data_IF_241306186845
#
_entry.id   IF_241306186845
#
_cell.length_a   1.000
_cell.length_b   1.000
_cell.length_c   1.000
_cell.angle_alpha   90.00
_cell.angle_beta   90.00
_cell.angle_gamma   90.00
#
_symmetry.space_group_name_H-M   'P 1'
#
loop_
_entity.id
_entity.type
_entity.pdbx_description
1 polymer ?
#
# COMPACT_ATOMS: atom_id res chain seq x y z
N UNK A 1 -12.96 -31.99 3.56
CA UNK A 1 -13.24 -30.85 3.81
C UNK A 1 -11.87 -30.03 2.57
N UNK A 2 -12.61 -28.96 1.51
CA UNK A 2 -12.02 -28.25 1.05
C UNK A 2 -11.31 -27.14 1.41
N UNK A 3 -9.26 -27.34 1.65
CA UNK A 3 -9.53 -26.15 1.92
C UNK A 3 -9.41 -25.10 1.65
N UNK A 4 -10.33 -23.89 1.86
CA UNK A 4 -10.77 -22.52 1.36
C UNK A 4 -9.84 -22.06 0.87
N UNK A 5 -9.36 -21.71 -0.62
CA UNK A 5 -8.83 -20.95 -1.23
C UNK A 5 -8.69 -19.79 -0.27
N UNK A 6 -7.14 -19.32 -0.32
CA UNK A 6 -6.74 -18.05 0.16
C UNK A 6 -7.43 -16.45 -0.01
N UNK A 7 -8.35 -15.57 0.81
CA UNK A 7 -9.31 -14.97 -0.23
C UNK A 7 -8.03 -13.37 -0.15
N UNK A 8 -6.78 -13.18 0.48
CA UNK A 8 -6.19 -12.06 0.61
C UNK A 8 -4.66 -12.77 0.13
N UNK A 9 -4.11 -11.89 -0.32
CA UNK A 9 -2.58 -11.65 -0.34
C UNK A 9 -1.91 -10.26 0.10
N UNK A 10 -0.75 -10.61 0.87
CA UNK A 10 -0.15 -9.88 1.67
C UNK A 10 1.24 -9.74 0.72
N UNK A 11 2.05 -8.49 -0.04
CA UNK A 11 2.60 -8.21 -0.86
C UNK A 11 3.61 -7.69 -0.04
N UNK A 12 4.99 -7.79 -0.24
CA UNK A 12 5.80 -7.10 0.60
C UNK A 12 7.26 -7.12 0.24
N UNK A 13 7.34 -6.26 -0.64
CA UNK A 13 8.76 -5.67 -1.37
C UNK A 13 9.76 -5.67 -0.26
N UNK A 14 10.98 -5.94 -0.59
CA UNK A 14 11.94 -5.96 -0.36
C UNK A 14 13.42 -5.50 -0.56
N UNK A 15 14.34 -4.78 -0.35
CA UNK A 15 15.14 -4.58 -1.27
C UNK A 15 16.46 -5.76 -1.22
N UNK A 16 16.57 -6.55 -0.20
CA UNK A 16 16.99 -7.69 -0.08
C UNK A 16 17.46 -8.40 1.19
N UNK A 17 18.59 -9.09 1.76
CA UNK A 17 18.76 -9.82 2.78
C UNK A 17 18.79 -9.00 4.14
N UNK A 18 19.50 -7.54 3.95
CA UNK A 18 19.27 -6.62 5.03
C UNK A 18 18.05 -6.31 5.56
N UNK A 19 16.94 -6.79 5.04
CA UNK A 19 15.59 -6.06 5.40
C UNK A 19 15.14 -7.15 6.13
N UNK A 20 16.04 -8.46 6.47
CA UNK A 20 15.25 -9.89 7.02
C UNK A 20 14.32 -9.80 8.69
N UNK A 21 15.02 -8.97 8.86
CA UNK A 21 14.86 -8.61 10.53
C UNK A 21 13.72 -7.94 10.43
N UNK A 22 13.29 -6.65 9.35
CA UNK A 22 12.33 -5.90 9.28
C UNK A 22 11.24 -6.89 8.66
N UNK A 23 11.47 -7.72 7.65
CA UNK A 23 10.69 -8.56 7.25
C UNK A 23 10.00 -9.54 8.42
N UNK A 24 10.72 -10.13 8.77
CA UNK A 24 10.23 -10.97 9.89
C UNK A 24 9.69 -10.61 11.15
N UNK A 25 9.41 -9.36 11.71
CA UNK A 25 8.76 -8.65 12.22
C UNK A 25 7.10 -8.66 11.50
N UNK A 26 6.90 -8.37 10.46
CA UNK A 26 6.06 -8.44 9.61
C UNK A 26 5.52 -9.92 9.53
N UNK A 27 5.99 -10.73 9.38
CA UNK A 27 5.33 -11.95 9.15
C UNK A 27 5.27 -12.65 10.36
N UNK A 28 5.79 -12.13 11.56
CA UNK A 28 5.21 -12.54 12.83
C UNK A 28 3.42 -11.81 13.62
N UNK A 29 3.85 -10.55 13.15
CA UNK A 29 2.49 -10.12 13.42
C UNK A 29 1.47 -10.71 12.31
N UNK A 30 1.18 -10.95 10.90
CA UNK A 30 0.77 -11.56 10.05
C UNK A 30 0.44 -12.88 10.65
N UNK A 31 1.51 -13.53 10.96
CA UNK A 31 1.06 -15.00 11.80
C UNK A 31 0.27 -14.84 13.26
N UNK A 32 0.67 -14.05 13.97
CA UNK A 32 -0.40 -13.83 15.56
C UNK A 32 -1.51 -13.31 14.54
N UNK A 33 -1.51 -12.45 13.80
CA UNK A 33 -2.90 -12.39 13.68
C UNK A 33 -4.35 -13.63 12.76
N UNK A 34 -3.24 -13.98 12.10
CA UNK A 34 -3.94 -14.92 11.42
C UNK A 34 -3.82 -16.78 11.79
N UNK A 35 -3.11 -17.04 13.30
CA UNK A 35 -2.77 -18.31 13.64
C UNK A 35 -4.21 -19.07 13.94
N UNK A 36 -5.39 -18.28 13.59
CA UNK A 36 -6.27 -19.15 13.67
C UNK A 36 -7.53 -19.55 12.78
N UNK A 37 -6.82 -18.76 11.45
CA UNK A 37 -7.25 -19.13 10.00
C UNK A 37 -5.97 -18.96 8.99
N UNK A 38 -4.45 -19.96 9.43
CA UNK A 38 -3.90 -19.22 8.48
C UNK A 38 -3.87 -19.33 7.04
N UNK A 39 -4.81 -20.65 6.14
CA UNK A 39 -4.81 -20.60 4.81
C UNK A 39 -5.59 -19.55 4.55
N UNK A 40 -6.37 -18.25 5.08
CA UNK A 40 -7.16 -17.89 4.44
C UNK A 40 -6.10 -16.61 3.94
N UNK A 41 -5.21 -16.47 4.26
CA UNK A 41 -3.95 -15.37 3.99
C UNK A 41 -2.83 -15.94 3.26
N UNK A 42 -2.12 -15.48 2.92
CA UNK A 42 -1.01 -15.90 1.31
C UNK A 42 -0.25 -14.83 1.93
N UNK A 43 1.55 -14.60 1.77
CA UNK A 43 2.44 -14.00 2.03
C UNK A 43 2.98 -14.22 0.42
N UNK A 44 3.39 -12.65 -0.18
CA UNK A 44 4.06 -12.50 -1.11
C UNK A 44 5.58 -11.74 -0.90
N UNK A 45 6.17 -12.42 -1.15
CA UNK A 45 7.80 -11.38 -0.76
C UNK A 45 8.54 -10.95 -2.42
N UNK A 46 9.02 -10.34 -2.81
CA UNK A 46 9.64 -9.80 -3.97
C UNK A 46 10.97 -9.40 -3.24
N UNK A 47 11.81 -9.68 -3.37
CA UNK A 47 13.53 -9.27 -3.58
C UNK A 47 13.88 -8.79 -4.37
N UNK A 48 14.67 -7.89 -4.43
CA UNK A 48 15.62 -7.09 -5.48
C UNK A 48 16.40 -8.02 -5.69
N UNK A 49 17.03 -8.24 -4.32
CA UNK A 49 18.37 -9.18 -4.28
C UNK A 49 18.49 -10.39 -3.65
N UNK A 50 19.85 -11.11 -3.69
CA UNK A 50 20.03 -12.22 -2.97
C UNK A 50 19.23 -13.32 -3.56
N UNK A 51 19.26 -14.32 -2.68
CA UNK A 51 18.80 -15.38 -3.41
C UNK A 51 17.72 -16.51 -2.21
N UNK A 52 16.32 -17.30 -2.78
CA UNK A 52 15.73 -17.85 -1.68
C UNK A 52 16.36 -18.05 -0.11
N UNK A 53 17.96 -18.82 -0.40
CA UNK A 53 18.57 -19.37 0.31
C UNK A 53 18.90 -18.06 1.45
N UNK A 54 19.02 -16.84 1.43
CA UNK A 54 19.38 -15.72 2.01
C UNK A 54 18.27 -15.36 3.22
N UNK A 55 17.15 -15.99 2.85
CA UNK A 55 16.02 -15.93 3.63
C UNK A 55 15.39 -16.89 4.29
N UNK A 56 16.21 -17.80 4.59
CA UNK A 56 16.13 -19.18 5.35
C UNK A 56 16.41 -19.05 6.69
N UNK A 57 15.30 -19.20 7.10
CA UNK A 57 14.56 -19.16 8.32
C UNK A 57 13.81 -19.06 8.57
N UNK A 58 12.24 -20.12 8.33
CA UNK A 58 11.16 -19.99 9.14
C UNK A 58 10.54 -18.22 9.24
N UNK A 59 10.33 -17.79 8.10
CA UNK A 59 9.74 -16.30 7.94
C UNK A 59 8.54 -16.41 8.33
N UNK A 60 7.91 -17.70 8.36
CA UNK A 60 6.57 -17.89 8.50
C UNK A 60 5.92 -19.26 9.34
N UNK A 61 5.17 -19.05 10.27
CA UNK A 61 4.96 -20.53 10.88
C UNK A 61 4.15 -21.10 10.05
N UNK A 62 4.09 -22.36 10.42
CA UNK A 62 3.56 -23.59 9.78
C UNK A 62 2.02 -23.29 9.48
N UNK A 63 1.45 -23.39 7.84
CA UNK A 63 0.00 -23.00 7.43
C UNK A 63 -0.42 -21.83 6.75
N UNK A 64 0.44 -21.25 7.20
CA UNK A 64 0.48 -19.46 6.46
C UNK A 64 1.47 -19.93 4.93
N UNK A 65 0.63 -19.79 3.71
CA UNK A 65 1.83 -20.02 2.78
C UNK A 65 2.08 -18.65 2.07
N UNK A 66 3.59 -18.84 2.02
CA UNK A 66 4.91 -17.89 1.40
C UNK A 66 5.19 -17.94 0.22
N UNK A 67 4.69 -17.30 -0.51
CA UNK A 67 5.74 -17.40 -2.18
C UNK A 67 6.90 -16.34 -1.77
N UNK A 68 8.40 -16.58 -1.61
CA UNK A 68 9.73 -15.54 -1.93
C UNK A 68 9.62 -15.85 -3.35
N UNK A 69 9.98 -14.27 -4.06
CA UNK A 69 10.80 -14.57 -5.18
C UNK A 69 12.09 -13.59 -4.99
N UNK A 70 13.01 -13.70 -5.42
CA UNK A 70 14.57 -12.76 -5.47
C UNK A 70 14.81 -12.80 -7.28
N UNK A 71 14.59 -11.68 -7.50
CA UNK A 71 14.75 -11.65 -8.66
C UNK A 71 14.63 -9.31 -8.38
N UNK A 72 16.17 -9.15 -9.81
CA UNK A 72 16.36 -7.54 -9.85
C UNK A 72 14.98 -6.91 -10.23
N UNK A 73 14.71 -5.78 -9.67
CA UNK A 73 13.49 -4.51 -10.02
C UNK A 73 14.37 -3.23 -10.48
N UNK A 74 13.39 -2.79 -10.70
CA UNK A 74 13.66 -0.90 -11.33
C UNK A 74 13.53 -0.16 -10.08
N UNK A 75 12.79 -0.80 -8.93
CA UNK A 75 12.35 -0.23 -7.88
C UNK A 75 11.51 -0.74 -6.62
N UNK A 76 10.64 -0.10 -5.55
CA UNK A 76 9.67 -0.53 -5.30
C UNK A 76 8.49 -1.11 -5.72
N UNK A 77 8.12 0.13 -6.68
CA UNK A 77 6.77 -0.38 -7.86
C UNK A 77 6.80 -1.36 -8.54
N UNK A 78 7.87 -1.37 -9.37
CA UNK A 78 7.91 -2.51 -9.99
C UNK A 78 8.04 -4.00 -9.06
N UNK A 79 8.70 -3.86 -7.92
CA UNK A 79 8.86 -5.15 -7.06
C UNK A 79 7.23 -5.08 -6.97
N UNK A 80 6.30 -4.37 -6.50
CA UNK A 80 4.55 -4.55 -6.55
C UNK A 80 3.92 -4.89 -7.79
N UNK A 81 4.56 -4.56 -8.99
CA UNK A 81 4.17 -5.05 -10.26
C UNK A 81 4.28 -6.79 -10.00
N UNK A 82 5.53 -7.11 -10.32
CA UNK A 82 6.05 -8.27 -9.76
C UNK A 82 5.02 -9.21 -9.20
N UNK A 83 4.49 -8.75 -7.96
CA UNK A 83 4.07 -9.58 -6.54
C UNK A 83 2.33 -9.97 -7.17
N UNK A 84 1.65 -8.36 -7.67
CA UNK A 84 0.60 -8.49 -8.43
C UNK A 84 0.57 -9.27 -9.35
N UNK A 85 1.45 -9.50 -10.40
CA UNK A 85 1.70 -10.39 -11.36
C UNK A 85 1.51 -11.61 -11.23
N UNK A 86 1.88 -12.44 -10.34
CA UNK A 86 1.61 -13.57 -9.47
C UNK A 86 0.82 -13.58 -8.26
N UNK A 87 -0.52 -13.09 -8.19
CA UNK A 87 -1.27 -12.91 -7.41
C UNK A 87 -2.30 -13.82 -7.79
N UNK A 88 -2.74 -14.82 -7.04
CA UNK A 88 -3.77 -15.76 -7.78
C UNK A 88 -5.12 -15.44 -6.46
N UNK A 89 -4.64 -14.44 -5.12
CA UNK A 89 -5.92 -14.42 -4.46
C UNK A 89 -6.99 -13.00 -5.03
N UNK A 90 -7.85 -13.04 -5.01
CA UNK A 90 -9.38 -11.80 -4.99
C UNK A 90 -9.07 -10.65 -4.92
N UNK A 91 -7.98 -10.20 -3.82
CA UNK A 91 -7.47 -8.99 -3.24
C UNK A 91 -6.16 -9.04 -2.81
N UNK A 92 -5.50 -8.42 -2.88
CA UNK A 92 -4.02 -7.79 -2.64
C UNK A 92 -4.06 -6.59 -1.86
N UNK A 93 -3.00 -6.55 -0.42
CA UNK A 93 -2.76 -5.47 0.13
C UNK A 93 -0.90 -5.45 0.25
N UNK A 94 -0.71 -4.03 0.36
CA UNK A 94 0.87 -3.91 0.25
C UNK A 94 1.17 -3.56 1.17
N UNK A 95 2.38 -4.13 1.80
CA UNK A 95 2.78 -3.82 2.71
C UNK A 95 4.36 -3.22 3.14
N UNK A 96 5.04 -2.32 3.65
CA UNK A 96 6.50 -2.16 3.73
C UNK A 96 6.89 -3.65 4.63
N UNK A 97 8.34 -4.01 4.34
CA UNK A 97 9.15 -4.78 5.63
C UNK A 97 9.11 -4.30 6.74
N UNK A 98 8.59 -4.23 8.04
CA UNK A 98 8.55 -3.75 9.57
C UNK A 98 6.78 -2.95 9.71
N UNK A 99 6.07 -3.14 7.98
CA UNK A 99 4.98 -2.66 8.91
C UNK A 99 4.19 -4.25 9.56
N UNK A 100 3.45 -3.58 10.53
CA UNK A 100 2.29 -4.73 11.10
C UNK A 100 0.42 -4.52 10.77
N UNK A 101 0.17 -5.46 10.19
CA UNK A 101 -0.75 -5.80 10.09
C UNK A 101 -1.61 -6.03 11.51
N UNK A 102 -2.96 -5.37 11.60
CA UNK A 102 -3.78 -5.31 12.60
C UNK A 102 -5.20 -6.43 12.81
N UNK A 103 -5.37 -6.26 14.20
CA UNK A 103 -6.57 -7.45 13.98
C UNK A 103 -7.90 -6.87 12.80
N UNK A 104 -8.35 -5.70 12.76
CA UNK A 104 -9.37 -4.98 11.99
C UNK A 104 -9.07 -5.71 10.32
N UNK A 105 -7.98 -5.76 9.64
CA UNK A 105 -7.72 -6.15 8.37
C UNK A 105 -8.13 -7.75 8.62
N UNK A 106 -7.44 -8.44 9.33
CA UNK A 106 -8.46 -9.93 9.59
C UNK A 106 -9.82 -10.27 9.54
N UNK A 107 -10.27 -9.42 10.11
CA UNK A 107 -11.87 -9.19 10.89
C UNK A 107 -12.42 -8.67 9.26
N UNK A 108 -11.89 -7.87 8.59
CA UNK A 108 -12.78 -7.42 7.74
C UNK A 108 -12.24 -8.24 6.04
N UNK A 109 -11.15 -8.89 6.33
CA UNK A 109 -10.86 -9.93 5.44
C UNK A 109 -11.77 -11.18 5.45
N UNK A 110 -12.42 -11.31 6.52
CA UNK A 110 -13.63 -12.25 6.77
C UNK A 110 -14.43 -12.40 6.16
N UNK A 111 -14.71 -11.04 6.46
CA UNK A 111 -16.39 -10.37 5.39
C UNK A 111 -16.33 -11.00 4.33
N UNK A 112 -15.24 -10.71 3.59
CA UNK A 112 -14.76 -11.19 2.08
C UNK A 112 -15.54 -12.26 1.46
N UNK A 113 -15.92 -12.13 0.80
CA UNK A 113 -16.07 -13.65 -0.10
C UNK A 113 -15.13 -14.32 -1.13
N UNK A 114 -14.86 -15.66 -1.02
CA UNK A 114 -13.44 -15.58 -2.24
C UNK A 114 -14.07 -15.65 -3.37
N UNK A 115 -15.58 -15.23 -3.83
CA UNK A 115 -15.68 -14.79 -4.95
C UNK A 115 -14.70 -13.83 -6.25
N UNK A 116 -15.09 -13.31 -7.10
CA UNK A 116 -14.29 -12.19 -7.65
C UNK A 116 -14.44 -11.25 -6.77
N UNK A 117 -13.74 -10.30 -5.97
CA UNK A 117 -13.22 -8.89 -5.59
C UNK A 117 -14.24 -7.70 -5.83
N UNK A 118 -14.54 -8.40 -7.58
CA UNK A 118 -15.60 -7.23 -8.31
C UNK A 118 -14.28 -6.18 -8.73
N UNK A 119 -14.92 -4.81 -8.94
CA UNK A 119 -14.54 -3.73 -8.91
C UNK A 119 -14.17 -2.69 -8.00
N UNK A 120 -14.80 -2.91 -6.54
CA UNK A 120 -14.80 -2.45 -5.24
C UNK A 120 -13.84 -2.18 -4.48
N UNK A 121 -12.90 -1.42 -4.28
CA UNK A 121 -11.91 -1.19 -3.40
C UNK A 121 -12.41 -1.87 -1.56
N UNK A 122 -12.13 -2.41 -0.54
CA UNK A 122 -12.09 -2.38 0.53
C UNK A 122 -11.03 -1.14 1.52
N UNK A 123 -11.51 -0.53 1.92
CA UNK A 123 -10.07 0.60 2.65
C UNK A 123 -10.30 0.12 4.35
N UNK A 124 -9.60 0.54 5.20
CA UNK A 124 -9.16 0.62 6.49
C UNK A 124 -8.22 1.69 6.80
N UNK A 125 -8.73 2.19 8.29
CA UNK A 125 -7.43 2.85 8.79
C UNK A 125 -5.92 2.42 8.80
N UNK A 126 -4.61 3.59 8.64
CA UNK A 126 -3.42 2.89 9.19
C UNK A 126 -3.03 4.22 10.08
N UNK A 127 -2.59 3.50 10.64
CA UNK A 127 -1.56 3.92 11.55
C UNK A 127 -0.53 4.31 11.21
N UNK A 128 0.47 5.78 11.97
CA UNK A 128 1.87 6.14 11.53
C UNK A 128 2.42 6.71 12.92
N UNK A 129 3.70 5.85 12.86
CA UNK A 129 4.18 6.03 14.48
C UNK A 129 4.21 7.45 14.70
N UNK A 130 4.82 7.88 15.75
CA UNK A 130 4.56 9.37 16.37
C UNK A 130 5.44 10.07 14.95
N UNK A 131 4.36 11.24 15.52
CA UNK A 131 4.59 12.15 14.16
C UNK A 131 5.38 12.85 14.24
N UNK A 132 6.21 13.09 12.77
CA UNK A 132 7.14 13.62 12.38
C UNK A 132 6.08 15.46 12.00
N UNK A 133 6.92 15.98 12.10
CA UNK A 133 6.40 17.45 12.04
C UNK A 133 5.50 17.82 10.55
N UNK A 134 4.09 17.61 10.94
CA UNK A 134 3.15 18.26 9.61
C UNK A 134 2.76 16.29 9.09
N UNK A 135 3.07 15.46 9.82
CA UNK A 135 2.68 13.67 9.55
C UNK A 135 1.55 13.49 10.33
N UNK A 136 0.39 13.54 9.68
CA UNK A 136 -0.77 12.83 10.76
C UNK A 136 0.08 11.70 11.13
N UNK A 137 -0.83 11.21 12.43
CA UNK A 137 -0.45 10.08 13.36
C UNK A 137 -1.57 8.87 12.66
N UNK A 138 -2.36 9.21 11.86
CA UNK A 138 -3.18 8.43 11.62
C UNK A 138 -4.27 8.59 10.01
N UNK A 139 -4.21 8.11 9.45
CA UNK A 139 -4.68 8.20 7.99
C UNK A 139 -6.34 7.39 8.15
N UNK A 140 -7.06 7.87 8.58
CA UNK A 140 -8.65 7.27 8.06
C UNK A 140 -8.93 6.79 6.60
N UNK A 141 -9.48 5.90 6.60
CA UNK A 141 -9.92 5.19 5.06
C UNK A 141 -10.91 6.30 4.56
N UNK A 142 -10.33 7.06 3.67
CA UNK A 142 -11.12 8.23 2.79
C UNK A 142 -10.97 7.72 1.42
N UNK A 143 -12.01 7.60 0.47
CA UNK A 143 -12.44 7.84 -1.14
C UNK A 143 -12.83 8.56 -1.72
N UNK A 144 -12.94 9.69 -1.51
CA UNK A 144 -13.70 11.02 -1.86
C UNK A 144 -12.76 11.97 -2.87
N UNK A 145 -13.75 13.02 -3.20
CA UNK A 145 -12.85 14.33 -4.09
C UNK A 145 -11.74 15.30 -3.42
N UNK A 146 -11.55 14.60 -2.22
CA UNK A 146 -9.85 15.26 -1.49
C UNK A 146 -9.02 14.56 -1.99
N UNK A 147 -8.99 13.35 -2.69
CA UNK A 147 -8.01 12.87 -3.31
C UNK A 147 -7.53 13.75 -4.72
N UNK A 148 -8.22 14.80 -5.18
CA UNK A 148 -7.38 15.94 -6.30
C UNK A 148 -6.67 16.67 -5.60
N UNK A 149 -6.87 16.51 -4.78
CA UNK A 149 -6.07 17.64 -3.46
C UNK A 149 -4.84 17.56 -2.69
N UNK A 150 -4.75 16.54 -2.39
CA UNK A 150 -4.03 15.44 -1.59
C UNK A 150 -4.68 14.09 -1.48
N UNK A 151 -3.22 13.04 -1.38
CA UNK A 151 -2.97 11.45 -1.17
C UNK A 151 -3.82 11.44 0.43
N UNK A 152 -4.97 10.97 0.57
CA UNK A 152 -5.88 10.93 1.50
C UNK A 152 -6.24 9.19 2.01
N UNK A 153 -6.49 8.62 1.01
CA UNK A 153 -6.04 6.66 0.77
C UNK A 153 -4.77 6.64 0.96
N UNK A 154 -4.16 5.77 2.00
CA UNK A 154 -2.79 5.26 2.41
C UNK A 154 -3.02 3.70 1.55
N UNK A 155 -1.91 3.57 0.52
CA UNK A 155 -2.15 2.43 -0.05
C UNK A 155 -1.90 0.71 0.40
N UNK A 156 -1.35 1.03 1.90
CA UNK A 156 -1.63 0.18 3.09
C UNK A 156 -2.70 0.26 3.80
N UNK A 157 -3.75 0.86 3.81
CA UNK A 157 -4.99 0.77 3.78
C UNK A 157 -6.13 -0.01 3.06
N UNK A 158 -5.58 -0.52 1.97
CA UNK A 158 -6.60 -0.44 0.76
C UNK A 158 -6.34 -1.85 0.19
N UNK A 159 -7.21 -2.51 0.25
CA UNK A 159 -7.29 -4.23 -0.57
C UNK A 159 -7.53 -3.57 -1.96
N UNK A 160 -6.95 -4.00 -2.11
CA UNK A 160 -7.19 -4.04 -3.97
C UNK A 160 -7.78 -5.28 -4.35
N UNK A 161 -8.78 -5.42 -5.60
CA UNK A 161 -9.09 -6.25 -6.40
C UNK A 161 -7.95 -6.32 -7.17
N UNK A 162 -7.77 -7.57 -7.24
CA UNK A 162 -6.16 -7.96 -8.53
C UNK A 162 -6.14 -8.16 -9.39
N UNK A 163 -7.48 -8.58 -9.84
CA UNK A 163 -8.04 -7.86 -11.47
C UNK A 163 -8.05 -6.94 -11.86
N UNK A 164 -8.78 -6.09 -10.86
CA UNK A 164 -9.15 -4.55 -10.96
C UNK A 164 -7.47 -4.11 -11.29
N UNK A 165 -6.43 -4.47 -10.75
CA UNK A 165 -5.36 -3.70 -10.22
C UNK A 165 -4.59 -4.27 -11.41
N UNK A 166 -4.43 -4.64 -12.07
CA UNK A 166 -3.86 -6.14 -13.55
C UNK A 166 -4.33 -5.40 -14.46
N UNK A 167 -5.91 -5.07 -14.62
CA UNK A 167 -6.70 -3.78 -15.94
C UNK A 167 -6.01 -3.06 -15.94
N UNK A 168 -5.77 -2.07 -14.86
CA UNK A 168 -5.40 -0.88 -14.70
C UNK A 168 -3.90 -0.68 -15.16
N UNK A 169 -3.53 -1.87 -15.07
CA UNK A 169 -1.32 -2.00 -15.42
C UNK A 169 -0.17 -1.67 -14.23
N UNK A 170 -1.57 -2.10 -12.98
CA UNK A 170 -0.59 -1.92 -11.64
C UNK A 170 -0.04 -0.18 -11.80
N UNK A 171 1.29 -0.37 -11.22
CA UNK A 171 1.90 0.78 -10.74
C UNK A 171 2.57 1.76 -11.82
N UNK A 172 2.67 2.56 -12.11
CA UNK A 172 3.52 3.21 -13.37
C UNK A 172 4.99 4.08 -12.45
N UNK A 173 6.23 3.04 -12.64
CA UNK A 173 7.25 3.57 -12.11
C UNK A 173 8.19 4.85 -12.50
N UNK A 174 7.47 5.24 -13.37
CA UNK A 174 7.99 6.73 -13.42
C UNK A 174 7.23 7.27 -12.57
N UNK A 175 6.59 7.59 -11.67
CA UNK A 175 6.28 8.15 -10.77
C UNK A 175 7.02 7.53 -9.10
N UNK A 176 8.03 7.85 -9.15
CA UNK A 176 9.08 6.78 -8.22
C UNK A 176 8.91 6.70 -6.67
N UNK A 177 7.70 8.14 -6.53
CA UNK A 177 7.71 7.73 -4.86
C UNK A 177 5.79 7.81 -4.72
N UNK A 178 4.92 8.89 -5.83
CA UNK A 178 3.78 8.77 -5.98
C UNK A 178 3.18 8.02 -6.71
N UNK A 179 3.48 7.21 -6.99
CA UNK A 179 2.45 5.87 -7.78
C UNK A 179 1.48 5.01 -7.94
N UNK A 180 1.18 5.04 -5.99
CA UNK A 180 0.33 4.26 -5.79
C UNK A 180 -0.78 5.65 -5.47
N UNK A 181 -0.16 7.12 -5.20
CA UNK A 181 -1.27 8.52 -5.52
C UNK A 181 -1.57 7.94 -6.94
N UNK A 182 -1.35 8.05 -8.12
CA UNK A 182 -1.93 8.43 -8.99
C UNK A 182 -2.43 6.87 -9.49
N UNK A 183 -2.42 5.81 -9.17
CA UNK A 183 -3.43 4.43 -9.61
C UNK A 183 -4.77 4.95 -8.91
N UNK A 184 -4.51 5.04 -7.05
CA UNK A 184 -6.21 5.72 -6.48
C UNK A 184 -6.23 6.83 -7.22
N UNK A 185 -6.00 8.03 -8.01
CA UNK A 185 -6.74 9.07 -8.46
C UNK A 185 -6.99 8.97 -9.54
N UNK A 186 -6.35 7.94 -10.66
CA UNK A 186 -7.04 7.47 -11.45
C UNK A 186 -7.98 6.36 -11.28
N UNK A 187 -7.83 5.53 -10.33
CA UNK A 187 -9.65 4.92 -10.52
C UNK A 187 -10.29 5.32 -9.66
N UNK A 188 -10.29 6.56 -8.98
CA UNK A 188 -11.62 7.87 -8.23
C UNK A 188 -11.89 8.03 -9.93
N UNK A 189 -10.71 8.84 -10.76
CA UNK A 189 -11.31 9.43 -12.26
C UNK A 189 -12.25 8.55 -13.14
N UNK A 190 -11.97 7.15 -12.54
CA UNK A 190 -12.44 5.92 -13.37
C UNK A 190 -13.86 5.62 -12.77
N UNK A 191 -14.13 6.72 -11.29
CA UNK A 191 -15.59 5.99 -11.08
C UNK A 191 -15.53 4.96 -9.94
N UNK A 192 -14.38 3.98 -9.50
CA UNK A 192 -14.18 2.90 -8.84
C UNK A 192 -14.65 3.17 -7.50
N UNK A 193 -15.38 2.29 -7.22
CA UNK A 193 -16.17 2.58 -5.82
C UNK A 193 -14.84 2.01 -4.82
N UNK A 194 -15.38 2.65 -3.57
CA UNK A 194 -14.43 1.82 -2.04
C UNK A 194 -15.60 1.96 -0.55
N UNK A 195 -15.71 0.67 -0.29
CA UNK A 195 -16.40 0.57 0.94
C UNK A 195 -15.20 0.47 1.87
N UNK A 196 -15.62 1.66 2.50
CA UNK A 196 -14.49 2.14 3.85
C UNK A 196 -15.43 1.71 5.15
N UNK A 197 -14.31 1.53 6.11
CA UNK A 197 -14.43 1.26 7.38
C UNK A 197 -13.26 2.37 7.94
N UNK A 198 -13.86 3.38 8.37
CA UNK A 198 -13.56 4.23 8.62
C UNK A 198 -13.10 4.45 10.37
N UNK A 199 -13.42 3.56 10.96
CA UNK A 199 -13.58 3.01 12.52
C UNK A 199 -12.81 1.53 12.62
N UNK A 200 -12.28 0.91 11.92
CA UNK A 200 -11.27 -0.30 11.82
C UNK A 200 -10.10 0.51 11.19
N UNK A 201 -9.02 0.31 12.06
CA UNK A 201 -7.07 0.24 11.86
C UNK A 201 -7.04 -1.25 11.09
N UNK A 202 -6.27 -1.01 10.07
CA UNK A 202 -5.66 -2.29 9.49
C UNK A 202 -4.12 -2.74 9.43
N UNK A 203 -3.49 -1.29 9.23
CA UNK A 203 -1.90 -1.32 9.34
C UNK A 203 -1.32 -0.26 10.28
N UNK A 204 -0.41 -0.26 11.14
CA UNK A 204 0.32 0.29 11.70
C UNK A 204 1.97 -0.11 10.98
N UNK A 205 2.15 1.30 10.48
CA UNK A 205 3.33 1.52 9.49
C UNK A 205 4.34 1.75 10.33
N UNK A 206 6.01 1.53 10.02
CA UNK A 206 6.90 1.91 10.64
C UNK A 206 7.36 3.17 9.95
N UNK A 207 8.31 3.86 10.65
CA UNK A 207 8.85 5.36 10.20
C UNK A 207 9.67 4.71 9.26
N UNK A 208 9.81 6.13 8.53
CA UNK A 208 11.01 5.79 7.64
C UNK A 208 10.87 6.21 5.97
N UNK A 209 9.83 5.97 5.54
CA UNK A 209 9.18 5.75 4.06
C UNK A 209 9.86 7.35 3.64
N UNK A 210 10.08 6.65 2.32
CA UNK A 210 10.30 8.08 1.30
C UNK A 210 9.78 9.10 1.05
N UNK A 211 8.22 8.70 0.65
CA UNK A 211 7.22 9.57 0.56
C UNK A 211 7.25 10.66 1.98
N UNK A 212 7.82 10.60 2.68
CA UNK A 212 7.99 11.46 4.54
C UNK A 212 9.02 12.51 4.24
N UNK A 213 9.64 12.60 3.37
CA UNK A 213 10.83 13.11 2.87
C UNK A 213 10.16 14.86 1.53
N UNK A 214 9.65 15.73 2.58
CA UNK A 214 8.75 16.65 2.03
C UNK A 214 9.64 17.76 1.33
N UNK A 215 10.21 17.66 0.19
CA UNK A 215 11.36 18.30 -0.40
C UNK A 215 10.65 18.94 -1.65
N UNK A 216 11.36 19.52 -2.48
CA UNK A 216 10.53 20.37 -3.60
C UNK A 216 10.39 19.63 -4.51
N UNK A 217 11.49 18.13 -4.71
CA UNK A 217 11.60 17.22 -5.64
C UNK A 217 10.13 16.17 -5.73
N UNK A 218 9.92 16.30 -4.56
CA UNK A 218 8.35 15.30 -4.49
C UNK A 218 6.98 16.52 -4.37
N UNK A 219 6.94 17.77 -4.54
CA UNK A 219 6.06 18.72 -4.78
C UNK A 219 6.06 18.66 -5.88
N UNK A 220 7.17 18.86 -6.91
CA UNK A 220 7.19 19.55 -8.42
C UNK A 220 7.04 17.52 -8.97
N UNK A 221 7.23 16.14 -8.67
CA UNK A 221 6.42 14.83 -8.68
C UNK A 221 5.22 15.01 -9.01
N UNK A 222 4.48 15.49 -7.29
CA UNK A 222 3.37 15.56 -7.19
C UNK A 222 2.01 16.74 -8.25
N UNK A 223 2.93 18.05 -8.56
CA UNK A 223 2.23 18.41 -9.81
C UNK A 223 2.78 18.01 -11.40
N UNK A 224 3.42 16.98 -11.47
CA UNK A 224 3.86 16.40 -13.09
C UNK A 224 2.50 15.36 -13.01
N UNK A 225 2.54 14.62 -12.11
CA UNK A 225 1.27 13.35 -11.78
C UNK A 225 0.24 13.61 -11.99
N UNK A 226 -0.55 14.93 -11.16
CA UNK A 226 -1.94 15.70 -11.09
C UNK A 226 -1.98 16.33 -12.20
N UNK A 227 -0.56 16.65 -13.08
CA UNK A 227 -0.90 17.51 -14.55
C UNK A 227 -1.50 16.30 -15.34
N UNK A 228 -0.56 14.97 -15.23
CA UNK A 228 -0.90 13.88 -16.15
C UNK A 228 -2.03 12.98 -16.10
N UNK A 229 -2.61 12.80 -14.77
CA UNK A 229 -3.76 12.32 -14.09
C UNK A 229 -5.25 12.76 -14.56
N UNK A 230 -4.97 14.08 -13.69
CA UNK A 230 -6.13 14.91 -13.87
C UNK A 230 -6.56 15.48 -15.53
N UNK A 231 -8.16 15.01 -15.18
CA UNK A 231 -8.75 15.28 -16.69
C UNK A 231 -8.67 17.09 -17.09
N UNK A 232 -8.46 18.03 -17.67
CA UNK A 232 -8.60 19.15 -18.01
C UNK A 232 -10.07 20.16 -17.02
N UNK A 233 -9.64 20.89 -16.74
CA UNK A 233 -10.72 21.63 -15.59
C UNK A 233 -10.32 22.26 -14.64
N UNK A 234 -11.44 23.18 -13.73
CA UNK A 234 -10.99 23.89 -12.79
C UNK A 234 -9.78 23.28 -11.76
N UNK A 235 -9.97 21.84 -11.29
CA UNK A 235 -9.48 21.00 -10.72
C UNK A 235 -7.88 21.11 -11.26
N UNK A 236 -7.87 20.83 -11.91
CA UNK A 236 -6.43 20.73 -12.55
C UNK A 236 -5.45 21.94 -13.17
N UNK A 237 -6.40 23.03 -13.40
CA UNK A 237 -5.67 24.86 -13.38
C UNK A 237 -5.28 24.85 -12.15
N UNK A 238 -6.15 24.65 -10.89
CA UNK A 238 -5.40 25.48 -9.75
C UNK A 238 -4.56 24.38 -8.94
N UNK A 239 -3.99 23.33 -9.49
CA UNK A 239 -3.03 22.63 -8.77
C UNK A 239 -1.77 23.11 -8.89
N UNK A 240 -1.41 24.24 -9.43
CA UNK A 240 0.09 24.72 -9.33
C UNK A 240 0.23 25.69 -8.45
N UNK A 241 -0.90 26.39 -7.90
CA UNK A 241 -1.43 27.35 -6.53
C UNK A 241 -1.61 26.54 -5.23
N UNK A 242 -2.06 25.06 -5.60
CA UNK A 242 -2.59 24.52 -4.34
C UNK A 242 -1.28 23.43 -3.80
N UNK A 243 -0.33 22.97 -4.57
CA UNK A 243 1.13 22.54 -4.27
C UNK A 243 1.81 24.08 -4.02
N UNK A 244 1.98 24.97 -4.13
CA UNK A 244 2.57 26.02 -3.98
C UNK A 244 2.42 26.38 -1.97
N UNK A 245 0.79 26.10 -2.07
CA UNK A 245 0.23 26.71 -0.87
C UNK A 245 0.83 25.50 -0.13
N UNK A 246 0.78 24.06 -0.18
CA UNK A 246 1.19 23.60 0.80
C UNK A 246 2.07 23.14 0.80
N UNK A 247 3.41 23.42 -0.23
CA UNK A 247 4.70 23.25 0.18
C UNK A 247 5.32 24.28 1.23
N UNK A 248 4.27 25.66 1.15
CA UNK A 248 4.84 26.68 2.07
C UNK A 248 4.31 26.34 3.25
N UNK A 249 3.01 26.17 3.83
CA UNK A 249 2.30 25.39 5.00
C UNK A 249 3.00 24.07 5.70
N UNK A 250 3.27 23.66 4.69
CA UNK A 250 4.99 22.03 5.26
C UNK A 250 6.45 23.32 5.94
N UNK A 251 6.45 23.96 5.21
CA UNK A 251 7.51 24.69 5.42
C UNK A 251 7.82 25.47 7.04
N UNK A 252 6.67 25.85 6.90
CA UNK A 252 6.44 27.24 8.36
C UNK A 252 5.97 25.91 9.54
N UNK A 253 5.19 24.91 8.85
CA UNK A 253 5.55 24.12 10.27
C UNK A 253 6.73 23.60 10.98
N UNK A 254 7.67 22.99 9.84
CA UNK A 254 8.74 22.27 10.36
C UNK A 254 9.94 23.09 10.94
N UNK A 255 9.37 25.15 10.96
CA UNK A 255 10.37 26.11 11.42
C UNK A 255 9.55 26.22 12.94
N UNK A 256 8.63 25.89 12.95
CA UNK A 256 7.81 26.16 14.32
C UNK A 256 8.44 25.00 15.34
N UNK A 257 9.09 24.41 14.92
CA UNK A 257 9.34 23.01 16.26
C UNK A 257 10.74 23.42 16.41
#
# INVERSE_FOLDING_TARGET
MTEASPALSLAIPVLGPQDIGALRRTCDAIAEIWQSAPSAVRVLVQSSKGSPADFQDDLVPAGIQLDLQCAPDQGIYDAMNRVLARCSTPRIVFLGAGDCPLPGLREAASRWGHEDAGRTLQMGGVQLPKAEAGVPSHYPARWDRSLFWRNTAHHQGIAYPASLLRDHGGFTPSFQVLADYAVNLELFQKGVKAQWHPDEDWMAVQAGGRSRQFNAELYAGELRLKRAVLKPGLTWACQPVWIRFKAWGKRWAQRTQ
#
